data_IF_649988580166
#
_entry.id   IF_649988580166
#
_cell.length_a   1.000
_cell.length_b   1.000
_cell.length_c   1.000
_cell.angle_alpha   90.00
_cell.angle_beta   90.00
_cell.angle_gamma   90.00
#
_symmetry.space_group_name_H-M   'P 1'
#
loop_
_entity.id
_entity.type
_entity.pdbx_description
1 polymer ?
#
# COMPACT_ATOMS: atom_id res chain seq x y z
N UNK A 1 83.63 -10.55 -14.54
CA UNK A 1 83.16 -10.76 -16.05
C UNK A 1 82.18 -9.60 -15.99
N UNK A 2 82.05 -8.28 -17.02
CA UNK A 2 81.49 -7.73 -16.84
C UNK A 2 80.61 -8.14 -18.79
N UNK A 3 79.03 -7.62 -18.72
CA UNK A 3 78.97 -7.49 -20.03
C UNK A 3 78.11 -6.82 -19.89
N UNK A 4 78.11 -5.22 -21.15
CA UNK A 4 77.39 -4.78 -21.83
C UNK A 4 76.36 -4.68 -22.35
N UNK A 5 75.26 -4.24 -22.14
CA UNK A 5 73.70 -4.26 -23.23
C UNK A 5 73.62 -2.70 -23.86
N UNK A 6 73.84 -2.75 -24.60
CA UNK A 6 73.30 -1.54 -25.92
C UNK A 6 72.60 -0.85 -25.76
N UNK A 7 71.91 0.53 -25.52
CA UNK A 7 70.83 1.33 -25.34
C UNK A 7 70.59 1.80 -27.13
N UNK A 8 69.56 1.51 -27.54
CA UNK A 8 68.86 1.76 -28.74
C UNK A 8 67.44 2.78 -28.59
N UNK A 9 67.81 3.85 -29.55
CA UNK A 9 67.18 4.73 -29.54
C UNK A 9 65.73 5.72 -30.16
N UNK A 10 64.56 5.09 -29.12
CA UNK A 10 63.31 4.83 -30.02
C UNK A 10 62.79 6.15 -30.00
N UNK A 11 63.28 7.14 -30.26
CA UNK A 11 62.54 8.62 -30.88
C UNK A 11 61.63 8.86 -32.36
N UNK A 12 62.22 7.50 -33.13
CA UNK A 12 61.71 7.93 -34.59
C UNK A 12 60.54 7.06 -34.88
N UNK A 13 59.75 6.66 -33.76
CA UNK A 13 58.27 5.70 -33.66
C UNK A 13 57.35 6.05 -33.44
N UNK A 14 57.78 7.49 -33.11
CA UNK A 14 56.36 8.25 -31.67
C UNK A 14 55.62 9.06 -32.87
N UNK A 15 56.77 9.70 -33.67
CA UNK A 15 56.51 10.73 -34.48
C UNK A 15 55.61 10.52 -35.82
N UNK A 16 56.23 8.78 -36.28
CA UNK A 16 55.06 8.40 -37.10
C UNK A 16 53.68 8.05 -37.12
N UNK A 17 53.61 8.02 -35.55
CA UNK A 17 52.24 7.40 -35.25
C UNK A 17 51.48 8.27 -34.89
N UNK A 18 51.87 9.69 -34.45
CA UNK A 18 51.06 11.07 -34.15
C UNK A 18 50.45 11.65 -35.93
N UNK A 19 51.48 11.55 -37.04
CA UNK A 19 50.83 12.04 -38.50
C UNK A 19 49.72 11.24 -38.82
N UNK A 20 49.38 9.80 -38.70
CA UNK A 20 48.36 8.83 -39.46
C UNK A 20 47.15 9.44 -38.25
N UNK A 21 47.27 9.74 -36.77
CA UNK A 21 45.83 10.19 -36.24
C UNK A 21 45.66 11.54 -36.67
N UNK A 22 46.55 12.41 -37.09
CA UNK A 22 46.05 13.65 -37.51
C UNK A 22 45.29 13.86 -38.87
N UNK A 23 45.79 12.70 -39.83
CA UNK A 23 44.92 12.44 -41.01
C UNK A 23 43.63 11.97 -40.90
N UNK A 24 43.38 11.17 -39.81
CA UNK A 24 41.83 10.24 -39.97
C UNK A 24 41.05 11.68 -39.14
N UNK A 25 41.10 12.65 -38.99
CA UNK A 25 40.40 13.36 -38.18
C UNK A 25 39.73 14.55 -39.24
N UNK A 26 40.40 14.70 -40.30
CA UNK A 26 39.93 15.62 -41.20
C UNK A 26 39.18 14.51 -42.10
N UNK A 27 38.27 13.21 -41.80
CA UNK A 27 36.96 12.79 -42.40
C UNK A 27 35.69 12.98 -41.57
N UNK A 28 35.86 13.28 -40.62
CA UNK A 28 34.64 13.23 -40.04
C UNK A 28 33.80 14.94 -40.16
N UNK A 29 34.14 15.57 -40.80
CA UNK A 29 33.52 16.66 -41.24
C UNK A 29 32.17 16.84 -42.73
N UNK A 30 32.13 15.96 -42.88
CA UNK A 30 31.02 15.12 -43.85
C UNK A 30 29.71 14.78 -43.40
N UNK A 31 29.31 14.97 -42.17
CA UNK A 31 28.37 14.15 -41.64
C UNK A 31 27.60 15.45 -41.26
N UNK A 32 27.47 16.67 -41.67
CA UNK A 32 26.63 18.08 -41.20
C UNK A 32 25.50 18.29 -42.08
N UNK A 33 24.71 17.12 -42.93
CA UNK A 33 23.69 17.44 -43.69
C UNK A 33 22.81 16.33 -42.83
N UNK A 34 22.14 16.18 -41.12
CA UNK A 34 21.23 15.32 -40.91
C UNK A 34 20.42 16.53 -40.97
N UNK A 35 18.95 16.06 -41.16
CA UNK A 35 18.02 16.89 -40.81
C UNK A 35 17.52 17.35 -39.39
N UNK A 36 17.68 18.51 -38.72
CA UNK A 36 17.23 18.37 -37.13
C UNK A 36 16.17 17.23 -36.74
N UNK A 37 16.16 16.41 -36.24
CA UNK A 37 15.67 15.62 -35.55
C UNK A 37 14.69 15.93 -33.91
N UNK A 38 15.66 17.25 -33.83
CA UNK A 38 14.71 17.87 -32.59
C UNK A 38 13.82 18.56 -32.67
N UNK A 39 12.86 18.34 -33.65
CA UNK A 39 11.71 19.07 -34.08
C UNK A 39 10.24 17.89 -34.49
N UNK A 40 10.78 16.72 -33.81
CA UNK A 40 9.40 15.77 -33.89
C UNK A 40 9.57 15.06 -32.41
N UNK A 41 9.37 15.96 -31.52
CA UNK A 41 9.07 15.33 -30.02
C UNK A 41 7.35 16.35 -30.05
N UNK A 42 7.37 17.17 -30.35
CA UNK A 42 6.14 18.23 -29.85
C UNK A 42 4.38 17.85 -31.10
N UNK A 43 4.43 17.18 -31.94
CA UNK A 43 3.34 16.90 -32.48
C UNK A 43 2.63 15.41 -32.17
N UNK A 44 2.80 15.10 -31.30
CA UNK A 44 2.26 13.37 -31.09
C UNK A 44 1.24 13.56 -29.65
N UNK A 45 1.80 15.03 -29.14
CA UNK A 45 0.95 15.00 -27.59
C UNK A 45 -0.48 15.27 -28.06
N UNK A 46 -1.14 15.66 -29.50
CA UNK A 46 -2.48 16.38 -30.25
C UNK A 46 -3.27 15.06 -30.61
N UNK A 47 -3.04 13.87 -30.87
CA UNK A 47 -3.87 13.40 -31.41
C UNK A 47 -3.72 11.87 -30.75
N UNK A 48 -3.98 12.18 -29.78
CA UNK A 48 -4.88 10.80 -28.18
C UNK A 48 -6.26 10.73 -28.50
N UNK A 49 -6.74 9.89 -28.95
CA UNK A 49 -8.18 9.44 -29.37
C UNK A 49 -8.84 9.56 -28.05
N UNK A 50 -10.58 9.92 -27.73
CA UNK A 50 -10.59 10.80 -26.54
C UNK A 50 -11.40 9.76 -25.88
N UNK A 51 -11.23 8.66 -26.51
CA UNK A 51 -10.92 6.64 -25.74
C UNK A 51 -10.33 6.96 -24.61
N UNK A 52 -8.68 7.45 -25.45
CA UNK A 52 -7.10 7.26 -24.23
C UNK A 52 -7.29 7.94 -22.78
N UNK A 53 -8.15 9.51 -23.13
CA UNK A 53 -8.45 10.24 -21.85
C UNK A 53 -9.39 9.45 -20.95
N UNK A 54 -10.88 9.13 -21.40
CA UNK A 54 -11.28 8.51 -20.77
C UNK A 54 -11.16 7.23 -20.13
N UNK A 55 -10.43 6.36 -20.81
CA UNK A 55 -9.98 5.03 -20.17
C UNK A 55 -8.84 5.28 -19.04
N UNK A 56 -8.17 6.43 -18.73
CA UNK A 56 -7.13 7.05 -18.27
C UNK A 56 -7.65 7.41 -16.59
N UNK A 57 -8.52 7.85 -16.95
CA UNK A 57 -9.42 8.59 -16.09
C UNK A 57 -10.22 7.81 -15.06
N UNK A 58 -10.57 6.87 -15.85
CA UNK A 58 -11.33 5.63 -15.20
C UNK A 58 -9.95 4.43 -14.45
N UNK A 59 -8.99 4.44 -15.13
CA UNK A 59 -7.94 3.59 -13.99
C UNK A 59 -7.39 4.71 -13.21
N UNK A 60 -7.47 6.04 -13.45
CA UNK A 60 -6.86 6.28 -11.81
C UNK A 60 -7.85 6.49 -10.88
N UNK A 61 -9.32 6.49 -11.26
CA UNK A 61 -10.57 6.49 -10.23
C UNK A 61 -10.31 5.24 -9.47
N UNK A 62 -10.27 4.14 -10.15
CA UNK A 62 -10.27 2.57 -9.68
C UNK A 62 -8.74 3.00 -8.81
N UNK A 63 -7.46 3.06 -9.16
CA UNK A 63 -6.59 3.52 -8.25
C UNK A 63 -6.35 4.36 -6.96
N UNK A 64 -7.25 5.22 -7.06
CA UNK A 64 -7.60 5.78 -5.88
C UNK A 64 -8.12 5.42 -5.21
N UNK A 65 -9.03 4.84 -5.15
CA UNK A 65 -10.48 3.99 -4.52
C UNK A 65 -9.53 2.80 -3.78
N UNK A 66 -8.72 2.15 -4.16
CA UNK A 66 -8.00 0.98 -4.01
C UNK A 66 -7.18 1.70 -2.39
N UNK A 67 -6.44 2.66 -3.26
CA UNK A 67 -5.68 3.52 -2.09
C UNK A 67 -6.33 3.68 -0.74
N UNK A 68 -7.50 4.89 -1.16
CA UNK A 68 -8.50 4.77 0.13
C UNK A 68 -8.82 3.45 0.94
N UNK A 69 -9.37 2.63 0.05
CA UNK A 69 -9.36 1.29 1.22
C UNK A 69 -8.38 0.93 2.04
N UNK A 70 -7.13 1.11 1.07
CA UNK A 70 -5.60 0.73 2.27
C UNK A 70 -5.45 1.12 3.16
N UNK A 71 -5.60 2.94 3.03
CA UNK A 71 -5.45 3.56 3.93
C UNK A 71 -6.53 3.65 5.02
N UNK A 72 -7.91 3.28 4.58
CA UNK A 72 -8.53 3.64 5.73
C UNK A 72 -9.13 2.30 6.31
N UNK A 73 -8.60 1.27 6.15
CA UNK A 73 -9.14 0.00 6.52
C UNK A 73 -8.22 0.04 8.06
N UNK A 74 -7.19 0.01 8.29
CA UNK A 74 -6.80 -0.29 9.75
C UNK A 74 -7.27 1.49 10.95
N UNK A 75 -7.98 2.45 10.27
CA UNK A 75 -8.43 3.33 10.76
C UNK A 75 -10.00 3.16 11.26
N UNK A 76 -10.44 2.83 10.07
CA UNK A 76 -12.33 2.20 10.21
C UNK A 76 -11.89 1.05 11.32
N UNK A 77 -11.59 0.01 11.34
CA UNK A 77 -11.14 -0.83 12.43
C UNK A 77 -11.35 -0.65 13.51
N UNK A 78 -10.24 0.54 13.90
CA UNK A 78 -9.97 1.22 15.05
C UNK A 78 -10.92 2.15 15.89
N UNK A 79 -11.70 2.98 15.02
CA UNK A 79 -12.88 3.58 14.61
C UNK A 79 -13.79 2.45 15.29
N UNK A 80 -14.40 1.68 14.73
CA UNK A 80 -15.11 0.83 14.75
C UNK A 80 -15.02 0.24 16.15
N UNK A 81 -13.48 -0.04 16.60
CA UNK A 81 -13.87 -1.20 17.62
C UNK A 81 -13.63 -0.29 19.39
N UNK A 82 -13.18 1.34 19.04
CA UNK A 82 -13.76 2.30 19.55
C UNK A 82 -15.50 2.24 20.26
N UNK A 83 -16.09 2.41 19.13
CA UNK A 83 -17.83 2.95 18.55
C UNK A 83 -18.19 1.84 19.70
N UNK A 84 -18.07 0.53 19.35
CA UNK A 84 -18.45 -0.80 19.78
C UNK A 84 -17.91 -1.05 21.02
N UNK A 85 -16.73 -0.41 21.90
CA UNK A 85 -16.53 -0.63 23.13
C UNK A 85 -17.43 0.12 24.12
N UNK A 86 -17.40 1.39 23.60
CA UNK A 86 -18.34 1.97 24.38
C UNK A 86 -20.07 1.78 24.27
N UNK A 87 -20.17 1.29 23.02
CA UNK A 87 -21.85 0.58 23.22
C UNK A 87 -21.93 -0.37 24.11
N UNK A 88 -21.04 -0.85 24.02
CA UNK A 88 -21.34 -2.15 25.17
C UNK A 88 -20.80 -2.08 26.57
N UNK A 89 -20.33 -0.60 26.74
CA UNK A 89 -20.30 -0.21 27.84
C UNK A 89 -21.03 0.56 28.63
N UNK A 90 -22.12 1.05 27.74
CA UNK A 90 -23.48 1.48 27.80
C UNK A 90 -24.25 0.80 28.32
N UNK A 91 -24.18 -0.38 27.16
CA UNK A 91 -25.40 -1.83 27.34
C UNK A 91 -25.42 -2.38 28.44
N UNK A 92 -24.73 -2.26 29.27
CA UNK A 92 -23.52 -3.11 30.29
C UNK A 92 -24.47 -2.29 31.90
N UNK A 93 -24.77 -0.52 32.04
CA UNK A 93 -25.25 0.01 32.80
C UNK A 93 -26.82 -0.53 33.62
N UNK A 94 -26.90 -0.95 34.65
CA UNK A 94 -28.26 -1.52 35.20
C UNK A 94 -29.16 -0.34 34.76
N UNK A 95 -30.30 -0.67 33.99
CA UNK A 95 -31.62 0.11 33.65
C UNK A 95 -32.41 0.02 35.56
N UNK A 96 -31.94 1.77 35.47
CA UNK A 96 -32.51 2.14 36.93
C UNK A 96 -33.76 1.81 36.84
N UNK A 97 -34.29 0.56 37.70
CA UNK A 97 -35.54 0.50 38.01
C UNK A 97 -36.91 1.44 38.39
N UNK A 98 -37.29 1.74 36.97
CA UNK A 98 -38.49 2.81 37.20
C UNK A 98 -39.46 2.16 36.79
N UNK A 99 -40.60 1.46 37.81
CA UNK A 99 -42.10 0.89 37.88
C UNK A 99 -42.55 1.05 36.73
N UNK A 100 -42.14 0.22 35.18
CA UNK A 100 -43.41 -0.20 34.51
C UNK A 100 -42.76 -1.64 34.08
N UNK A 101 -43.35 -2.83 34.70
CA UNK A 101 -43.33 -4.35 34.08
C UNK A 101 -43.12 -4.51 32.89
N UNK A 102 -43.98 -3.93 32.08
CA UNK A 102 -44.30 -4.46 30.66
C UNK A 102 -43.42 -3.96 29.47
N UNK A 103 -42.83 -2.20 29.82
CA UNK A 103 -42.49 -2.07 29.14
C UNK A 103 -40.47 -1.94 29.67
N UNK A 104 -40.43 -2.93 30.66
CA UNK A 104 -38.96 -3.22 31.34
C UNK A 104 -38.49 -4.40 30.28
N UNK A 105 -39.51 -5.67 29.93
CA UNK A 105 -39.22 -6.31 29.16
C UNK A 105 -38.76 -6.13 27.31
N UNK A 106 -39.73 -5.30 26.82
CA UNK A 106 -39.13 -5.10 25.86
C UNK A 106 -37.56 -4.18 25.71
N UNK A 107 -37.47 -2.94 26.76
CA UNK A 107 -36.33 -2.35 26.36
C UNK A 107 -34.94 -3.27 27.10
N UNK A 108 -35.67 -4.16 28.06
CA UNK A 108 -34.45 -5.62 28.10
C UNK A 108 -34.24 -6.33 26.73
N UNK A 109 -34.93 -6.80 26.42
CA UNK A 109 -34.76 -7.09 24.74
C UNK A 109 -33.72 -6.56 23.96
N UNK A 110 -34.20 -5.38 23.94
CA UNK A 110 -33.54 -4.28 23.14
C UNK A 110 -32.05 -3.87 23.04
N UNK A 111 -31.73 -3.86 24.77
CA UNK A 111 -30.69 -3.36 25.28
C UNK A 111 -29.74 -4.80 24.97
N UNK A 112 -30.40 -6.29 25.22
CA UNK A 112 -29.45 -7.30 25.19
C UNK A 112 -29.21 -7.34 23.19
N UNK A 113 -29.78 -6.78 22.52
CA UNK A 113 -29.83 -7.68 21.29
C UNK A 113 -28.45 -6.07 20.29
N UNK A 114 -28.80 -4.92 21.84
CA UNK A 114 -27.81 -3.68 20.86
C UNK A 114 -26.49 -4.50 21.93
N UNK A 115 -26.06 -4.97 22.99
CA UNK A 115 -24.84 -5.57 23.44
C UNK A 115 -24.27 -7.05 22.75
N UNK A 116 -25.02 -7.84 22.46
CA UNK A 116 -25.00 -9.06 21.52
C UNK A 116 -23.85 -8.45 20.25
N UNK A 117 -24.83 -7.51 19.57
CA UNK A 117 -24.09 -7.29 18.07
C UNK A 117 -22.92 -6.33 18.53
N UNK A 118 -23.01 -5.75 19.23
CA UNK A 118 -21.54 -4.55 19.55
C UNK A 118 -20.71 -5.39 20.39
N UNK A 119 -20.95 -6.31 20.93
CA UNK A 119 -19.72 -7.23 21.41
C UNK A 119 -19.53 -8.23 20.29
N UNK A 120 -19.97 -9.13 19.44
CA UNK A 120 -19.80 -9.60 18.45
C UNK A 120 -18.88 -8.40 17.66
N UNK A 121 -19.41 -7.53 17.26
CA UNK A 121 -18.30 -6.05 16.36
C UNK A 121 -17.34 -5.66 16.63
N UNK A 122 -17.32 -5.76 18.33
CA UNK A 122 -16.01 -5.30 18.90
C UNK A 122 -14.86 -6.59 19.10
N UNK A 123 -14.83 -7.78 19.17
CA UNK A 123 -14.77 -8.73 18.63
C UNK A 123 -14.17 -8.99 17.38
N UNK A 124 -14.86 -8.95 16.70
CA UNK A 124 -14.57 -8.55 14.49
C UNK A 124 -13.59 -7.60 14.64
N UNK A 125 -13.74 -6.60 14.91
CA UNK A 125 -12.58 -5.02 15.02
C UNK A 125 -10.99 -6.01 15.32
N UNK A 126 -11.40 -6.60 16.37
CA UNK A 126 -10.06 -6.60 17.20
C UNK A 126 -9.10 -7.67 16.68
N UNK A 127 -9.69 -8.81 15.84
CA UNK A 127 -9.21 -9.71 14.81
C UNK A 127 -8.82 -9.09 13.96
N UNK A 128 -9.31 -8.30 13.53
CA UNK A 128 -9.15 -7.67 11.84
C UNK A 128 -7.97 -6.83 12.22
N UNK A 129 -7.95 -5.78 13.21
CA UNK A 129 -6.67 -5.08 14.04
C UNK A 129 -5.31 -6.16 13.88
N UNK A 130 -5.51 -7.37 15.04
CA UNK A 130 -4.77 -8.12 15.25
C UNK A 130 -4.00 -8.51 14.19
N UNK A 131 -4.53 -9.13 13.15
CA UNK A 131 -4.53 -9.57 11.49
C UNK A 131 -3.65 -8.64 10.79
N UNK A 132 -4.23 -7.27 10.42
CA UNK A 132 -3.64 -6.28 9.98
C UNK A 132 -1.97 -6.06 10.56
N UNK A 133 -1.87 -6.08 12.28
CA UNK A 133 -0.86 -5.70 12.65
C UNK A 133 0.42 -6.99 12.38
N UNK A 134 -0.14 -8.28 12.51
CA UNK A 134 0.72 -8.95 12.32
C UNK A 134 0.85 -9.82 10.92
N UNK A 135 0.15 -9.74 9.61
CA UNK A 135 0.27 -9.60 8.38
C UNK A 135 1.10 -8.72 7.91
N UNK A 136 1.55 -7.27 8.45
CA UNK A 136 2.01 -5.93 7.89
C UNK A 136 3.29 -6.39 8.57
N UNK A 137 3.64 -6.72 10.07
CA UNK A 137 4.92 -6.76 10.68
C UNK A 137 5.73 -8.24 9.73
N UNK A 138 4.90 -9.40 9.51
CA UNK A 138 5.22 -10.57 8.85
C UNK A 138 6.08 -10.26 7.39
N UNK A 139 5.32 -9.30 6.55
CA UNK A 139 5.45 -8.47 5.22
C UNK A 139 6.84 -7.94 5.53
N UNK A 140 6.47 -6.98 6.41
CA UNK A 140 8.27 -6.32 6.32
C UNK A 140 9.45 -7.08 6.70
N UNK A 141 9.10 -7.69 7.64
CA UNK A 141 10.01 -8.81 8.23
C UNK A 141 10.87 -9.84 6.90
N UNK A 142 10.39 -10.15 5.84
CA UNK A 142 10.62 -11.14 4.77
C UNK A 142 11.01 -10.24 3.66
N UNK A 143 10.69 -8.80 3.51
CA UNK A 143 10.86 -8.15 2.54
C UNK A 143 11.58 -7.27 2.52
N UNK A 144 12.23 -6.49 3.43
CA UNK A 144 13.11 -5.42 3.93
C UNK A 144 14.01 -6.02 4.92
N UNK A 145 15.33 -5.95 4.64
CA UNK A 145 16.59 -6.06 5.65
C UNK A 145 16.74 -5.57 6.79
N UNK A 146 15.81 -3.81 7.02
CA UNK A 146 15.90 -3.27 7.86
C UNK A 146 14.15 -3.14 8.18
N UNK A 147 13.66 -3.30 9.38
CA UNK A 147 12.58 -3.29 9.70
C UNK A 147 11.93 -1.65 10.43
N UNK A 148 12.60 -1.15 10.47
CA UNK A 148 12.04 0.58 10.63
C UNK A 148 11.98 1.06 9.27
N UNK A 149 12.82 0.86 8.06
CA UNK A 149 12.74 0.73 6.55
C UNK A 149 11.91 0.51 6.09
N UNK A 150 11.26 -0.42 6.49
CA UNK A 150 9.98 -1.41 5.65
C UNK A 150 8.68 -0.47 6.24
N UNK A 151 8.80 -0.88 7.32
CA UNK A 151 7.38 -0.06 7.57
C UNK A 151 7.37 1.65 7.62
N UNK A 152 8.50 2.08 7.41
CA UNK A 152 8.57 3.72 6.60
C UNK A 152 7.67 3.41 5.27
N UNK A 153 8.32 2.57 4.01
CA UNK A 153 8.04 2.49 3.35
C UNK A 153 6.96 1.59 2.64
N UNK A 154 6.11 1.16 3.79
CA UNK A 154 5.06 0.19 4.06
C UNK A 154 3.89 0.95 4.27
N UNK A 155 3.92 2.66 5.18
CA UNK A 155 3.26 3.47 4.79
C UNK A 155 2.98 4.42 4.49
N UNK A 156 4.47 4.81 3.49
CA UNK A 156 4.50 5.71 2.36
C UNK A 156 3.51 4.97 0.99
N UNK A 157 4.04 4.06 1.04
CA UNK A 157 3.34 3.77 -0.72
C UNK A 157 2.29 4.43 -1.02
N UNK A 158 1.47 3.92 -0.30
CA UNK A 158 0.12 4.84 -0.80
C UNK A 158 -0.20 6.15 -1.32
N UNK A 159 1.09 7.05 -0.67
CA UNK A 159 1.25 8.06 -0.96
C UNK A 159 1.79 8.33 -2.21
N UNK A 160 2.73 7.97 -2.15
CA UNK A 160 3.80 7.38 -3.56
C UNK A 160 3.29 6.79 -4.66
N UNK A 161 2.07 6.23 -4.79
CA UNK A 161 1.12 5.78 -5.52
C UNK A 161 0.43 7.40 -6.29
N UNK A 162 -0.45 8.18 -4.92
CA UNK A 162 -1.03 9.26 -5.55
C UNK A 162 0.11 10.02 -5.98
N UNK A 163 0.79 10.34 -5.55
CA UNK A 163 2.35 11.25 -6.41
C UNK A 163 2.25 10.94 -7.96
N UNK A 164 2.65 9.37 -8.04
CA UNK A 164 2.66 9.37 -9.24
C UNK A 164 1.76 9.14 -10.28
N UNK A 165 0.43 9.31 -9.74
CA UNK A 165 -0.77 9.86 -10.70
C UNK A 165 -0.54 11.28 -11.41
N UNK A 166 -0.40 12.32 -10.32
CA UNK A 166 0.06 13.52 -10.30
C UNK A 166 1.05 13.83 -11.50
N UNK A 167 1.73 12.79 -11.49
CA UNK A 167 2.40 13.16 -13.00
C UNK A 167 2.36 12.96 -14.35
N UNK A 168 2.14 13.93 -15.53
CA UNK A 168 1.59 13.74 -16.46
C UNK A 168 2.09 12.60 -17.35
N UNK A 169 3.20 11.86 -16.61
CA UNK A 169 3.50 10.41 -17.38
C UNK A 169 3.48 9.30 -16.83
N UNK A 170 2.44 8.45 -16.43
CA UNK A 170 1.75 7.66 -15.95
C UNK A 170 2.34 6.36 -16.23
N UNK A 171 3.82 6.34 -15.85
CA UNK A 171 4.97 5.06 -16.13
C UNK A 171 4.31 4.02 -14.90
N UNK A 172 3.49 3.70 -14.47
CA UNK A 172 2.78 2.89 -13.91
C UNK A 172 3.95 1.94 -13.85
N UNK A 173 4.68 0.93 -14.58
CA UNK A 173 5.40 0.15 -14.47
C UNK A 173 6.89 0.39 -13.88
N UNK A 174 7.26 1.71 -13.76
CA UNK A 174 8.77 1.81 -13.34
C UNK A 174 8.86 2.49 -12.00
N UNK A 175 8.07 2.99 -11.15
CA UNK A 175 8.63 3.49 -9.88
C UNK A 175 7.72 2.33 -8.78
N UNK A 176 6.70 1.61 -9.13
CA UNK A 176 5.92 1.28 -8.03
C UNK A 176 5.80 -0.43 -8.58
N UNK A 177 6.49 -1.74 -7.45
CA UNK A 177 6.74 -3.24 -7.73
C UNK A 177 5.37 -3.72 -7.53
N UNK A 178 4.74 -4.19 -8.42
CA UNK A 178 3.41 -5.06 -8.46
C UNK A 178 3.13 -6.02 -7.54
N UNK A 179 4.20 -6.30 -7.06
CA UNK A 179 4.64 -7.20 -5.38
C UNK A 179 3.94 -6.86 -4.36
N UNK A 180 4.46 -5.11 -4.14
CA UNK A 180 3.99 -4.89 -3.00
C UNK A 180 2.57 -4.54 -3.42
N UNK A 181 1.50 -4.06 -3.73
CA UNK A 181 0.28 -3.73 -4.04
C UNK A 181 -0.39 -5.18 -4.06
N UNK A 182 0.26 -6.15 -4.02
CA UNK A 182 -0.52 -7.73 -4.12
C UNK A 182 -0.53 -7.83 -2.92
N UNK A 183 0.30 -7.20 -2.16
CA UNK A 183 0.64 -8.03 -0.71
C UNK A 183 -0.09 -7.02 -0.03
N UNK A 184 0.10 -5.91 -0.19
CA UNK A 184 -1.18 -4.65 0.78
C UNK A 184 -2.84 -5.14 0.31
N UNK A 185 -2.93 -5.61 -0.66
CA UNK A 185 -4.32 -6.10 -0.98
C UNK A 185 -4.55 -7.22 -0.20
N UNK A 186 -4.02 -8.31 -0.48
CA UNK A 186 -3.84 -9.60 0.44
C UNK A 186 -3.74 -8.91 2.22
N UNK A 187 -2.83 -7.91 2.87
CA UNK A 187 -3.07 -7.71 4.17
C UNK A 187 -4.63 -7.46 3.95
N UNK A 188 -4.93 -6.55 3.79
CA UNK A 188 -6.90 -6.16 3.40
C UNK A 188 -7.42 -7.20 3.59
N UNK A 189 -7.26 -7.65 2.88
CA UNK A 189 -8.11 -9.27 2.27
C UNK A 189 -8.18 -10.34 3.43
N UNK A 190 -6.62 -10.60 4.44
CA UNK A 190 -6.99 -11.18 5.49
C UNK A 190 -7.32 -10.67 6.62
N UNK A 191 -7.31 -9.25 6.81
CA UNK A 191 -7.53 -8.76 8.00
C UNK A 191 -9.35 -8.33 7.77
N UNK A 192 -10.19 -8.51 6.66
CA UNK A 192 -11.39 -8.51 6.63
C UNK A 192 -11.58 -10.09 7.08
N UNK A 193 -11.40 -11.34 6.47
CA UNK A 193 -11.60 -12.49 6.85
C UNK A 193 -11.47 -12.44 8.12
N UNK A 194 -10.16 -12.39 8.96
CA UNK A 194 -10.55 -12.55 10.64
C UNK A 194 -11.79 -11.26 11.65
N UNK A 195 -11.56 -10.32 10.75
CA UNK A 195 -12.58 -9.61 11.40
C UNK A 195 -13.91 -10.55 11.52
N UNK A 196 -14.42 -11.64 10.31
CA UNK A 196 -15.64 -12.26 10.29
C UNK A 196 -15.33 -13.51 11.52
N UNK A 197 -14.54 -13.92 11.59
CA UNK A 197 -14.19 -14.98 12.55
C UNK A 197 -14.12 -14.10 13.80
N UNK A 198 -13.70 -12.89 14.10
CA UNK A 198 -13.56 -12.33 15.56
C UNK A 198 -14.99 -12.57 15.80
N UNK A 199 -15.87 -11.66 14.81
CA UNK A 199 -17.30 -11.84 14.92
C UNK A 199 -18.08 -13.05 15.38
N UNK A 200 -18.02 -14.15 14.48
CA UNK A 200 -18.56 -15.54 15.27
C UNK A 200 -18.31 -15.49 16.34
N UNK A 201 -17.15 -15.64 16.72
CA UNK A 201 -16.25 -16.00 18.30
C UNK A 201 -17.00 -15.30 19.13
N UNK A 202 -17.33 -13.36 19.15
CA UNK A 202 -18.00 -12.99 19.71
C UNK A 202 -19.20 -12.83 20.12
N UNK A 203 -20.12 -13.41 19.24
CA UNK A 203 -21.32 -14.07 19.03
C UNK A 203 -21.74 -15.07 19.61
N UNK A 204 -20.69 -15.97 19.53
CA UNK A 204 -21.09 -17.53 20.34
C UNK A 204 -20.72 -16.83 22.27
N UNK A 205 -19.76 -16.11 22.29
CA UNK A 205 -18.90 -16.04 23.71
C UNK A 205 -20.42 -15.17 24.62
N UNK A 206 -21.10 -14.14 23.76
CA UNK A 206 -21.93 -13.44 24.13
C UNK A 206 -23.14 -13.94 24.46
N UNK A 207 -23.57 -14.75 23.54
CA UNK A 207 -24.43 -15.90 23.63
C UNK A 207 -24.71 -16.78 24.96
N UNK A 208 -23.53 -16.93 24.92
CA UNK A 208 -22.99 -17.96 26.61
C UNK A 208 -23.39 -16.92 27.51
N UNK A 209 -22.76 -15.71 27.68
CA UNK A 209 -22.85 -14.98 28.81
C UNK A 209 -24.69 -14.73 29.28
N UNK A 210 -25.97 -14.60 28.65
CA UNK A 210 -26.92 -14.30 28.87
C UNK A 210 -27.47 -15.33 29.97
N UNK A 211 -27.22 -16.93 29.10
CA UNK A 211 -27.72 -17.70 29.41
C UNK A 211 -26.87 -18.63 31.23
N UNK A 212 -25.98 -17.70 31.30
CA UNK A 212 -25.45 -18.16 33.08
C UNK A 212 -25.84 -17.03 33.85
N UNK A 213 -26.31 -15.57 33.14
CA UNK A 213 -26.84 -14.68 33.94
C UNK A 213 -28.29 -14.73 34.41
N UNK A 214 -29.02 -15.17 33.09
CA UNK A 214 -30.59 -15.25 33.34
C UNK A 214 -31.27 -16.69 34.31
N UNK A 215 -30.65 -17.69 34.03
CA UNK A 215 -30.47 -18.97 34.78
C UNK A 215 -29.90 -18.95 36.27
N UNK A 216 -29.75 -18.18 36.92
CA UNK A 216 -29.40 -17.90 38.24
C UNK A 216 -29.92 -16.93 39.12
N UNK A 217 -30.87 -16.64 38.44
CA UNK A 217 -32.14 -15.67 39.24
C UNK A 217 -33.00 -17.04 39.79
#
# INVERSE_FOLDING_TARGET
MSCDIPYENNQNSILLLNSKLINNVNEFSVLQDLPDFHKQESVTLNNYSPYYNILRIFICSIIIMLVLVIVSTPLLLVYFWIDNFFEVRKSRTPIKKCDASLQLLEVEDSAWSTYKNSYSAMYGNTFGIIAWVFFTYFYVSIYYNDFNTGIIDYFRFPLKIMESLSDNNLTLNNHIPPKMWISMLFIVGISVAHYFLGRYIGSYISANFHKKNFFKQ
#
